data_IF_472693727851
#
_entry.id   IF_472693727851
#
_cell.length_a   1.000
_cell.length_b   1.000
_cell.length_c   1.000
_cell.angle_alpha   90.00
_cell.angle_beta   90.00
_cell.angle_gamma   90.00
#
_symmetry.space_group_name_H-M   'P 1'
#
loop_
_entity.id
_entity.type
_entity.pdbx_description
1 polymer ?
#
# COMPACT_ATOMS: atom_id res chain seq x y z
N UNK A 1 46.11 -51.32 14.29
CA UNK A 1 46.54 -49.80 12.86
C UNK A 1 45.26 -49.84 12.22
N UNK A 2 44.27 -51.37 11.83
CA UNK A 2 43.04 -51.21 11.23
C UNK A 2 41.68 -50.63 11.93
N UNK A 3 41.56 -50.38 13.33
CA UNK A 3 40.52 -50.00 13.95
C UNK A 3 40.78 -48.27 13.88
N UNK A 4 42.11 -47.65 13.58
CA UNK A 4 42.22 -46.29 13.80
C UNK A 4 41.84 -45.38 11.72
N UNK A 5 42.38 -46.03 11.47
CA UNK A 5 41.81 -45.71 9.75
C UNK A 5 40.50 -46.33 9.29
N UNK A 6 39.96 -47.12 10.46
CA UNK A 6 38.42 -47.23 10.10
C UNK A 6 37.66 -45.87 10.54
N UNK A 7 37.92 -45.23 11.73
CA UNK A 7 37.32 -43.73 12.45
C UNK A 7 37.88 -42.79 12.11
N UNK A 8 38.72 -42.85 11.10
CA UNK A 8 38.94 -41.49 10.60
C UNK A 8 38.13 -41.28 9.18
N UNK A 9 38.16 -42.35 8.57
CA UNK A 9 37.37 -42.39 7.04
C UNK A 9 35.45 -42.09 7.60
N UNK A 10 35.33 -42.77 8.60
CA UNK A 10 33.87 -42.43 8.97
C UNK A 10 33.45 -41.29 9.69
N UNK A 11 34.65 -39.88 10.01
CA UNK A 11 34.56 -38.68 10.70
C UNK A 11 34.66 -37.98 9.11
N UNK A 12 35.71 -38.36 8.41
CA UNK A 12 35.10 -37.69 7.19
C UNK A 12 34.39 -37.81 6.22
N UNK A 13 33.62 -38.48 6.31
CA UNK A 13 32.45 -38.92 5.63
C UNK A 13 31.61 -38.41 6.17
N UNK A 14 31.55 -37.97 7.60
CA UNK A 14 30.50 -36.82 8.62
C UNK A 14 30.61 -35.43 8.39
N UNK A 15 31.90 -34.94 8.06
CA UNK A 15 32.31 -33.67 7.92
C UNK A 15 31.80 -33.02 6.64
N UNK A 16 32.15 -34.32 5.29
CA UNK A 16 31.61 -33.94 4.06
C UNK A 16 30.06 -33.84 4.00
N UNK A 17 29.57 -34.73 4.79
CA UNK A 17 27.92 -34.26 4.78
C UNK A 17 27.29 -33.06 5.48
N UNK A 18 27.93 -32.77 6.28
CA UNK A 18 27.47 -31.40 7.62
C UNK A 18 27.84 -30.13 5.82
N UNK A 19 28.90 -30.36 5.10
CA UNK A 19 29.33 -29.01 4.66
C UNK A 19 28.24 -29.13 2.91
N UNK A 20 27.47 -29.68 2.78
CA UNK A 20 26.38 -29.29 1.76
C UNK A 20 24.77 -28.77 1.92
N UNK A 21 24.58 -28.42 3.16
CA UNK A 21 23.54 -27.81 3.77
C UNK A 21 23.70 -26.38 3.19
N UNK A 22 23.94 -26.00 1.93
CA UNK A 22 23.76 -24.49 0.88
C UNK A 22 22.34 -24.13 1.30
N UNK A 23 21.71 -23.85 2.83
CA UNK A 23 20.76 -22.99 2.58
C UNK A 23 20.85 -22.32 1.35
N UNK A 24 20.20 -22.40 0.06
CA UNK A 24 19.78 -21.18 -1.02
C UNK A 24 18.54 -20.59 -0.03
N UNK A 25 19.07 -19.46 0.65
CA UNK A 25 17.78 -18.60 1.08
C UNK A 25 17.63 -18.02 -0.46
N UNK A 26 16.41 -18.44 -1.12
CA UNK A 26 15.43 -18.08 -1.96
C UNK A 26 14.68 -16.71 -1.30
N UNK A 27 15.34 -15.60 -2.16
CA UNK A 27 15.15 -14.35 -1.88
C UNK A 27 13.21 -14.55 -1.97
N UNK A 28 12.82 -13.76 -1.38
CA UNK A 28 11.24 -13.81 -1.28
C UNK A 28 11.30 -12.80 -2.98
N UNK A 29 10.05 -13.73 -3.95
CA UNK A 29 9.80 -13.66 -5.08
C UNK A 29 9.55 -11.46 -5.37
N UNK A 30 9.92 -10.64 -5.39
CA UNK A 30 9.45 -9.69 -5.35
C UNK A 30 8.66 -9.13 -6.83
N UNK A 31 7.63 -8.98 -6.95
CA UNK A 31 7.04 -8.13 -7.59
C UNK A 31 7.61 -6.76 -7.36
N UNK A 32 7.02 -6.26 -8.90
CA UNK A 32 7.28 -5.33 -8.87
C UNK A 32 6.62 -4.55 -10.21
N UNK A 33 6.49 -2.94 -10.20
CA UNK A 33 5.77 -2.70 -11.65
C UNK A 33 5.70 -1.12 -11.16
N UNK A 34 5.21 -0.55 -12.59
CA UNK A 34 5.00 1.16 -12.18
C UNK A 34 3.65 1.55 -13.15
N UNK A 35 3.04 2.27 -13.25
CA UNK A 35 1.64 3.05 -13.54
C UNK A 35 2.74 4.00 -14.72
N UNK A 36 2.62 4.03 -16.50
CA UNK A 36 3.44 5.12 -16.67
C UNK A 36 2.65 6.61 -16.97
N UNK A 37 1.50 6.32 -17.59
CA UNK A 37 0.52 7.34 -17.95
C UNK A 37 -0.56 7.13 -17.59
N UNK A 38 -1.56 7.75 -17.84
CA UNK A 38 -3.14 7.74 -17.99
C UNK A 38 -3.28 8.72 -19.37
N UNK A 39 -3.81 8.23 -20.72
CA UNK A 39 -3.89 9.01 -21.68
C UNK A 39 -5.21 8.68 -21.88
N UNK A 40 -6.20 9.79 -22.40
CA UNK A 40 -7.88 9.34 -22.58
C UNK A 40 -8.17 8.33 -21.15
N UNK A 41 -8.75 7.35 -21.89
CA UNK A 41 -9.31 5.89 -21.32
C UNK A 41 -8.36 4.91 -20.85
N UNK A 42 -7.25 5.28 -21.53
CA UNK A 42 -6.11 4.27 -21.37
C UNK A 42 -4.85 4.30 -20.14
N UNK A 43 -4.77 3.48 -19.27
CA UNK A 43 -4.04 3.29 -18.34
C UNK A 43 -2.72 2.47 -18.62
N UNK A 44 -1.45 2.89 -18.68
CA UNK A 44 -0.36 1.70 -18.89
C UNK A 44 0.58 2.14 -18.12
N UNK A 45 1.74 0.92 -18.36
CA UNK A 45 2.44 0.77 -17.28
C UNK A 45 3.59 -0.86 -17.25
N UNK A 46 4.15 -1.06 -16.61
CA UNK A 46 4.47 -2.42 -16.69
C UNK A 46 4.70 -3.57 -15.34
N UNK A 47 4.18 -4.47 -14.90
CA UNK A 47 4.53 -5.43 -14.57
C UNK A 47 5.69 -6.18 -14.35
N UNK A 48 6.47 -7.16 -13.34
CA UNK A 48 7.08 -7.99 -13.33
C UNK A 48 7.45 -8.80 -12.01
N UNK A 49 7.73 -10.00 -11.98
CA UNK A 49 8.08 -10.44 -10.87
C UNK A 49 9.08 -11.90 -11.31
N UNK A 50 10.25 -11.28 -10.46
CA UNK A 50 11.43 -11.78 -10.13
C UNK A 50 11.68 -13.25 -9.85
N UNK A 51 10.53 -14.05 -9.89
CA UNK A 51 10.64 -15.63 -9.83
C UNK A 51 10.02 -16.07 -10.86
N UNK A 52 9.69 -15.40 -11.92
CA UNK A 52 9.30 -15.97 -13.09
C UNK A 52 9.48 -15.08 -14.29
N UNK A 53 11.02 -14.60 -14.00
CA UNK A 53 11.62 -12.81 -14.83
C UNK A 53 10.71 -12.84 -16.59
N UNK A 54 10.96 -14.49 -17.32
CA UNK A 54 10.62 -14.45 -18.51
C UNK A 54 9.20 -15.23 -18.97
N UNK A 55 8.11 -14.71 -17.74
CA UNK A 55 6.38 -15.05 -17.57
C UNK A 55 5.42 -13.69 -17.71
N UNK A 56 4.36 -13.86 -18.26
CA UNK A 56 3.67 -12.24 -18.13
C UNK A 56 2.95 -12.64 -16.94
N UNK A 57 2.78 -11.56 -16.05
CA UNK A 57 2.20 -11.23 -14.80
C UNK A 57 0.75 -10.41 -14.77
N UNK A 58 -0.05 -10.97 -14.37
CA UNK A 58 -1.60 -11.16 -14.31
C UNK A 58 -1.17 -9.53 -13.02
N UNK A 59 -1.44 -8.53 -13.93
CA UNK A 59 -2.08 -7.01 -13.26
C UNK A 59 -3.25 -6.41 -13.04
N UNK A 60 -3.31 -5.91 -11.97
CA UNK A 60 -5.05 -5.52 -11.70
C UNK A 60 -4.83 -4.41 -11.18
N UNK A 61 -5.37 -3.26 -11.78
CA UNK A 61 -5.60 -1.64 -11.45
C UNK A 61 -6.89 -1.22 -10.39
N UNK A 62 -6.77 -0.94 -9.48
CA UNK A 62 -8.08 -0.61 -8.81
C UNK A 62 -8.11 0.54 -8.87
N UNK A 63 -9.13 1.57 -8.93
CA UNK A 63 -9.36 3.01 -8.97
C UNK A 63 -10.45 2.87 -7.97
N UNK A 64 -10.19 3.73 -6.35
CA UNK A 64 -10.76 4.20 -5.21
C UNK A 64 -10.79 5.62 -5.28
N UNK A 65 -12.23 6.01 -4.63
CA UNK A 65 -12.09 7.27 -4.06
C UNK A 65 -11.50 7.53 -3.13
N UNK A 66 -10.66 8.65 -3.23
CA UNK A 66 -9.67 9.23 -2.51
C UNK A 66 -10.28 9.64 -0.75
N UNK A 67 -11.40 10.28 -0.79
CA UNK A 67 -12.18 10.67 0.21
C UNK A 67 -13.19 9.69 0.79
N UNK A 68 -13.38 9.06 0.30
CA UNK A 68 -14.30 8.20 0.98
C UNK A 68 -14.15 6.39 0.95
N UNK A 69 -12.94 6.18 0.02
CA UNK A 69 -12.28 4.88 -0.04
C UNK A 69 -13.24 3.85 -0.75
N UNK A 70 -14.48 4.25 -1.43
CA UNK A 70 -15.24 3.87 -2.31
C UNK A 70 -14.31 2.73 -3.21
N UNK A 71 -14.02 1.96 -3.43
CA UNK A 71 -13.41 0.96 -4.94
C UNK A 71 -14.62 1.17 -6.07
N UNK A 72 -14.40 2.03 -6.98
CA UNK A 72 -15.36 2.34 -8.26
C UNK A 72 -14.97 0.98 -9.26
N UNK A 73 -13.64 0.48 -9.46
CA UNK A 73 -13.30 -0.22 -10.26
C UNK A 73 -12.74 -1.17 -10.32
N UNK A 74 -12.19 -2.40 -10.72
CA UNK A 74 -11.22 -3.63 -10.53
C UNK A 74 -10.64 -3.97 -11.83
N UNK A 75 -9.82 -3.96 -12.45
CA UNK A 75 -9.92 -3.95 -14.30
C UNK A 75 -8.45 -5.22 -13.92
N UNK A 76 -8.07 -6.33 -14.36
CA UNK A 76 -7.23 -6.76 -15.18
C UNK A 76 -6.86 -7.21 -15.88
N UNK A 77 -5.46 -7.01 -16.01
CA UNK A 77 -4.64 -7.48 -17.97
C UNK A 77 -3.42 -8.12 -17.44
N UNK A 78 -2.83 -8.91 -18.51
CA UNK A 78 -1.55 -9.55 -18.74
C UNK A 78 -0.37 -8.29 -18.81
N UNK A 79 0.44 -8.81 -18.35
CA UNK A 79 1.83 -7.60 -18.56
C UNK A 79 2.52 -8.58 -19.96
N UNK A 80 2.28 -8.12 -21.02
CA UNK A 80 2.67 -9.03 -22.11
C UNK A 80 3.34 -8.26 -23.18
N UNK A 81 3.26 -6.78 -23.14
CA UNK A 81 3.46 -6.23 -24.13
C UNK A 81 5.04 -5.62 -24.18
N UNK A 82 5.89 -5.89 -25.35
CA UNK A 82 7.00 -5.96 -25.45
C UNK A 82 7.60 -4.22 -25.21
N UNK A 83 8.09 -4.21 -24.35
CA UNK A 83 9.01 -2.08 -23.95
C UNK A 83 10.96 -3.27 -23.96
N UNK A 84 10.98 -2.08 -24.62
CA UNK A 84 12.95 -2.24 -25.63
C UNK A 84 13.63 -1.56 -23.58
N UNK A 85 12.96 -0.74 -23.33
CA UNK A 85 13.45 0.19 -22.06
C UNK A 85 13.26 -0.58 -20.78
N UNK A 86 12.33 -1.92 -20.72
CA UNK A 86 12.48 -2.95 -19.82
C UNK A 86 13.79 -3.53 -19.86
N UNK A 87 13.73 -3.91 -21.12
CA UNK A 87 14.42 -5.31 -21.71
C UNK A 87 16.08 -4.95 -21.46
N UNK A 88 16.25 -3.56 -21.88
CA UNK A 88 17.52 -2.93 -21.56
C UNK A 88 17.92 -2.47 -19.28
N UNK A 89 16.92 -2.43 -18.86
CA UNK A 89 16.92 -2.53 -17.61
C UNK A 89 17.29 -3.95 -16.97
N UNK A 90 17.02 -4.70 -17.72
CA UNK A 90 17.57 -6.12 -17.32
C UNK A 90 15.54 -6.68 -16.76
N UNK A 91 15.13 -6.17 -17.02
CA UNK A 91 13.66 -6.44 -16.43
C UNK A 91 13.05 -7.89 -17.47
N UNK A 92 13.29 -9.08 -16.47
CA UNK A 92 13.20 -10.04 -17.57
C UNK A 92 13.49 -10.08 -19.16
N UNK A 93 12.46 -10.68 -20.39
CA UNK A 93 12.93 -10.83 -21.47
C UNK A 93 12.15 -9.37 -22.00
N UNK A 94 11.82 -8.44 -21.18
CA UNK A 94 11.30 -7.23 -21.98
C UNK A 94 9.45 -7.27 -22.19
N UNK A 95 8.85 -8.35 -22.55
CA UNK A 95 7.32 -8.37 -22.37
C UNK A 95 6.66 -8.62 -21.04
N UNK A 96 6.84 -7.59 -20.72
CA UNK A 96 6.32 -6.87 -19.10
C UNK A 96 5.81 -5.06 -19.38
N UNK A 97 4.88 -4.72 -20.25
CA UNK A 97 4.14 -3.95 -20.28
C UNK A 97 2.55 -4.49 -20.34
N UNK A 98 1.91 -3.59 -19.68
CA UNK A 98 0.12 -3.87 -19.43
C UNK A 98 -0.27 -2.42 -20.19
N UNK A 99 -1.75 -2.67 -20.86
CA UNK A 99 -2.56 -1.22 -21.40
C UNK A 99 -3.79 -1.86 -20.84
N UNK A 100 -4.81 -0.88 -19.77
CA UNK A 100 -5.63 -1.23 -19.38
C UNK A 100 -6.67 -0.07 -19.84
N UNK A 101 -7.81 -0.26 -20.59
CA UNK A 101 -8.92 0.30 -21.02
C UNK A 101 -9.86 1.52 -19.60
N UNK A 102 -10.22 2.33 -18.88
CA UNK A 102 -10.78 2.73 -17.64
C UNK A 102 -11.96 3.80 -18.93
N UNK A 103 -12.98 3.84 -18.28
CA UNK A 103 -13.78 5.11 -18.94
C UNK A 103 -13.96 5.55 -17.54
N UNK A 104 -13.34 6.77 -17.85
CA UNK A 104 -13.17 8.12 -16.53
C UNK A 104 -14.54 8.70 -16.79
N UNK A 105 -15.32 8.64 -17.91
CA UNK A 105 -16.17 9.67 -18.41
C UNK A 105 -17.43 9.04 -17.71
N UNK A 106 -17.49 7.83 -17.17
CA UNK A 106 -18.38 7.16 -16.11
C UNK A 106 -18.28 7.46 -14.56
N UNK A 107 -17.48 8.26 -13.84
CA UNK A 107 -16.81 8.53 -12.79
C UNK A 107 -16.93 9.97 -12.70
N UNK A 108 -17.64 10.63 -11.70
CA UNK A 108 -17.11 12.06 -11.22
C UNK A 108 -16.28 12.76 -11.41
N UNK A 109 -16.23 14.27 -11.69
CA UNK A 109 -14.73 14.84 -11.25
C UNK A 109 -14.53 14.57 -9.84
N UNK A 110 -13.20 14.06 -9.47
CA UNK A 110 -12.41 13.99 -8.36
C UNK A 110 -11.52 13.62 -8.54
N UNK A 111 -10.57 13.28 -7.19
CA UNK A 111 -9.07 12.66 -6.96
C UNK A 111 -9.21 11.49 -6.69
N UNK A 112 -8.99 10.30 -7.41
CA UNK A 112 -9.01 9.17 -7.16
C UNK A 112 -7.37 8.33 -6.67
N UNK A 113 -7.77 7.65 -5.86
CA UNK A 113 -6.16 6.62 -5.46
C UNK A 113 -6.07 5.63 -6.40
N UNK A 114 -5.22 5.07 -7.45
CA UNK A 114 -5.08 4.20 -8.24
C UNK A 114 -3.79 3.09 -7.72
N UNK A 115 -4.37 2.21 -7.13
CA UNK A 115 -3.20 1.35 -6.77
C UNK A 115 -3.15 -0.11 -8.03
N UNK A 116 -1.67 -0.52 -7.57
CA UNK A 116 -1.40 -1.97 -8.51
C UNK A 116 -1.52 -2.86 -7.89
N UNK A 117 -1.70 -4.19 -8.30
CA UNK A 117 -1.43 -5.97 -7.87
C UNK A 117 -0.98 -6.21 -8.61
N UNK A 118 0.07 -6.98 -8.43
CA UNK A 118 0.93 -7.97 -9.18
C UNK A 118 0.86 -9.35 -8.79
N UNK A 119 0.08 -10.71 -9.90
CA UNK A 119 -0.66 -11.58 -9.29
C UNK A 119 -1.10 -11.30 -7.87
N UNK A 120 -2.24 -10.62 -7.52
CA UNK A 120 -2.62 -10.51 -6.71
C UNK A 120 -2.39 -9.83 -5.22
N UNK A 121 -1.02 -9.68 -5.44
CA UNK A 121 -0.04 -8.85 -4.51
C UNK A 121 -0.09 -7.51 -4.84
N UNK A 122 -0.44 -6.73 -3.54
CA UNK A 122 -0.62 -5.43 -4.25
C UNK A 122 0.89 -4.91 -3.96
N UNK A 123 0.82 -3.47 -4.61
CA UNK A 123 2.78 -3.03 -4.75
C UNK A 123 2.46 -1.73 -3.99
N UNK A 124 3.84 -1.70 -3.02
CA UNK A 124 3.72 -0.26 -2.25
C UNK A 124 3.78 0.82 -2.63
N UNK A 125 2.90 1.24 -3.68
CA UNK A 125 2.99 2.28 -4.65
C UNK A 125 1.57 2.68 -5.03
N UNK A 126 0.95 4.22 -4.87
CA UNK A 126 -0.18 3.99 -5.05
C UNK A 126 0.17 5.70 -6.31
N UNK A 127 -1.24 6.36 -6.51
CA UNK A 127 -0.89 7.15 -7.75
C UNK A 127 -2.45 7.51 -6.97
N UNK A 128 -1.89 9.42 -6.96
CA UNK A 128 -3.49 10.16 -6.51
C UNK A 128 -3.66 10.66 -8.45
N UNK A 129 -4.78 10.23 -9.05
CA UNK A 129 -4.99 11.12 -10.49
C UNK A 129 -6.25 11.59 -10.04
N UNK A 130 -6.28 13.28 -10.74
CA UNK A 130 -7.36 13.96 -10.35
C UNK A 130 -8.08 14.19 -11.76
N UNK A 131 -9.30 13.83 -12.14
CA UNK A 131 -10.30 13.55 -13.33
C UNK A 131 -9.98 14.82 -14.11
N UNK A 132 -10.14 15.84 -13.65
CA UNK A 132 -10.75 17.23 -14.24
C UNK A 132 -9.37 18.04 -14.20
N UNK A 133 -8.35 17.52 -14.00
CA UNK A 133 -7.26 18.49 -14.07
C UNK A 133 -6.37 17.70 -15.10
N UNK A 134 -6.83 16.09 -14.71
CA UNK A 134 -5.80 14.95 -15.80
C UNK A 134 -4.25 14.68 -15.11
N UNK A 135 -4.21 15.46 -13.71
CA UNK A 135 -2.94 15.03 -13.24
C UNK A 135 -2.47 14.10 -12.19
N UNK A 136 -1.75 13.25 -12.55
CA UNK A 136 -1.17 12.30 -11.55
C UNK A 136 0.01 12.38 -10.97
N UNK A 137 -0.05 11.88 -9.55
CA UNK A 137 1.01 12.42 -8.42
C UNK A 137 1.21 10.81 -8.19
N UNK A 138 2.60 10.59 -8.10
CA UNK A 138 3.26 9.18 -7.22
C UNK A 138 3.19 9.15 -5.56
N UNK A 139 2.75 8.51 -5.51
CA UNK A 139 2.40 8.07 -3.90
C UNK A 139 3.54 6.97 -3.63
N UNK A 140 4.80 6.71 -2.51
CA UNK A 140 5.01 5.28 -1.92
C UNK A 140 4.17 4.72 -0.84
N UNK A 141 3.68 4.01 -0.50
CA UNK A 141 3.03 3.48 0.73
C UNK A 141 4.04 2.59 1.23
N UNK A 142 3.65 3.36 2.68
CA UNK A 142 5.34 2.87 3.45
C UNK A 142 4.41 2.08 4.77
N UNK A 143 4.17 0.87 4.40
CA UNK A 143 3.22 -0.07 5.60
C UNK A 143 4.00 0.27 7.47
N UNK A 144 3.24 1.05 7.73
CA UNK A 144 2.94 0.83 9.69
C UNK A 144 2.65 -0.14 10.29
N UNK A 145 2.19 -1.11 9.77
CA UNK A 145 1.17 -1.95 10.22
C UNK A 145 -0.29 -1.77 10.61
N UNK A 146 -0.44 -2.89 11.58
CA UNK A 146 -2.21 -2.93 11.83
C UNK A 146 -2.23 -1.87 12.86
N UNK A 147 -3.16 -1.11 12.87
CA UNK A 147 -3.65 0.01 14.30
C UNK A 147 -5.08 -0.39 14.34
N UNK A 148 -5.60 0.24 15.95
CA UNK A 148 -6.45 -0.09 16.37
C UNK A 148 -7.24 1.53 15.50
N UNK A 149 -8.19 1.40 15.08
CA UNK A 149 -9.10 2.43 14.67
C UNK A 149 -10.04 2.83 15.47
N UNK A 150 -10.65 3.99 16.24
CA UNK A 150 -12.02 4.08 16.50
C UNK A 150 -12.20 6.18 15.81
N UNK A 151 -13.43 6.17 16.41
CA UNK A 151 -14.23 7.17 16.01
C UNK A 151 -14.47 8.51 17.02
N UNK A 152 -14.32 9.59 16.86
CA UNK A 152 -14.77 11.06 17.56
C UNK A 152 -15.69 11.81 16.58
N UNK A 153 -16.13 12.42 17.22
CA UNK A 153 -16.90 13.80 16.57
C UNK A 153 -16.87 15.06 17.27
N UNK A 154 -17.78 15.93 16.73
CA UNK A 154 -17.49 17.30 17.18
C UNK A 154 -18.06 17.41 18.72
N UNK A 155 -19.42 16.41 19.08
CA UNK A 155 -19.73 16.63 20.18
C UNK A 155 -18.99 16.87 21.35
N UNK A 156 -19.43 17.42 22.36
CA UNK A 156 -19.23 17.98 23.63
C UNK A 156 -18.51 16.22 24.74
N UNK A 157 -19.29 15.42 24.15
CA UNK A 157 -18.16 13.95 24.98
C UNK A 157 -17.05 13.48 24.39
N UNK A 158 -17.17 13.85 22.98
CA UNK A 158 -16.30 13.43 21.86
C UNK A 158 -15.09 14.12 21.67
N UNK A 159 -15.53 15.23 21.81
CA UNK A 159 -14.07 16.38 21.57
C UNK A 159 -13.27 16.83 22.93
N UNK A 160 -14.31 16.61 23.53
CA UNK A 160 -13.57 17.03 25.29
C UNK A 160 -14.26 18.50 25.61
N UNK A 161 -14.56 18.76 24.78
CA UNK A 161 -15.24 20.60 24.53
C UNK A 161 -14.42 21.46 23.30
N UNK A 162 -13.44 20.61 22.46
CA UNK A 162 -12.62 21.00 21.67
C UNK A 162 -13.77 21.39 20.10
N UNK A 163 -14.57 20.54 20.38
CA UNK A 163 -15.50 20.48 19.06
C UNK A 163 -14.98 19.99 17.66
N UNK A 164 -14.66 21.45 16.77
CA UNK A 164 -13.60 20.87 15.55
C UNK A 164 -12.15 21.47 15.62
N UNK A 165 -11.84 21.90 16.65
CA UNK A 165 -10.36 22.67 16.58
C UNK A 165 -9.20 21.27 16.98
N UNK A 166 -8.71 20.96 15.88
CA UNK A 166 -7.57 20.06 16.33
C UNK A 166 -6.26 21.07 16.49
N UNK A 167 -5.02 19.70 17.14
CA UNK A 167 -4.09 20.49 17.44
C UNK A 167 -3.07 20.80 16.52
N UNK A 168 -3.33 20.83 14.88
CA UNK A 168 -2.67 21.68 14.38
C UNK A 168 -3.10 22.79 14.17
N UNK A 169 -4.24 23.08 14.89
CA UNK A 169 -5.22 24.21 14.63
C UNK A 169 -5.68 24.55 13.44
N UNK A 170 -6.02 23.94 12.59
CA UNK A 170 -6.92 23.34 11.47
C UNK A 170 -8.76 22.84 11.98
N UNK A 171 -9.84 23.14 11.18
CA UNK A 171 -10.59 22.43 11.18
C UNK A 171 -10.95 21.33 11.10
N UNK A 172 -11.17 20.16 11.66
CA UNK A 172 -11.42 19.14 11.87
C UNK A 172 -12.71 18.57 10.74
N UNK A 173 -12.12 17.82 9.62
CA UNK A 173 -13.41 17.23 8.96
C UNK A 173 -13.44 15.82 8.46
N UNK A 174 -14.56 15.30 8.02
CA UNK A 174 -14.82 14.00 7.89
C UNK A 174 -13.72 13.78 6.36
N UNK A 175 -13.57 12.30 6.74
CA UNK A 175 -12.68 11.74 5.25
C UNK A 175 -11.38 12.31 5.06
N UNK A 176 -10.90 13.06 6.35
CA UNK A 176 -9.70 13.60 6.52
C UNK A 176 -8.64 13.59 7.41
N UNK A 177 -9.64 13.84 8.69
CA UNK A 177 -8.80 14.10 10.01
C UNK A 177 -8.40 12.58 10.84
N UNK A 178 -7.46 12.49 11.56
CA UNK A 178 -7.19 11.72 12.43
C UNK A 178 -6.34 12.24 13.81
N UNK A 179 -7.14 11.75 15.15
CA UNK A 179 -6.26 11.87 15.85
C UNK A 179 -4.92 10.70 16.26
N UNK A 180 -3.67 10.87 16.48
CA UNK A 180 -2.63 9.91 16.27
C UNK A 180 -1.85 9.86 17.65
N UNK A 181 -1.17 9.17 17.81
CA UNK A 181 -0.14 9.09 18.82
C UNK A 181 0.80 9.57 18.52
N UNK A 182 1.81 11.55 18.56
CA UNK A 182 2.51 12.12 17.59
C UNK A 182 4.51 11.20 18.02
N UNK A 183 4.46 10.37 18.57
CA UNK A 183 5.34 9.27 18.97
C UNK A 183 5.97 8.45 17.75
N UNK A 184 4.34 7.88 17.71
CA UNK A 184 4.36 7.17 16.15
C UNK A 184 4.38 7.37 14.92
N UNK A 185 3.07 8.39 14.59
CA UNK A 185 2.82 9.11 13.97
C UNK A 185 2.89 10.49 13.76
N UNK A 186 3.87 11.05 12.86
CA UNK A 186 4.20 12.85 13.31
C UNK A 186 2.88 13.55 12.76
N UNK A 187 2.69 14.33 13.46
CA UNK A 187 1.70 15.50 12.89
C UNK A 187 1.59 16.08 11.55
N UNK A 188 0.89 16.35 10.70
CA UNK A 188 1.28 16.32 9.46
C UNK A 188 1.14 15.61 8.61
N UNK A 189 1.39 14.11 8.96
CA UNK A 189 1.45 12.98 8.31
C UNK A 189 0.34 12.98 7.51
N UNK A 190 0.61 11.98 5.88
CA UNK A 190 -0.77 11.81 5.20
C UNK A 190 -0.82 10.22 5.63
N UNK A 191 -1.96 9.43 5.55
CA UNK A 191 -2.33 8.05 5.96
C UNK A 191 -3.27 7.74 4.88
N UNK A 192 -3.05 5.92 4.71
CA UNK A 192 -3.86 5.90 3.62
C UNK A 192 -4.37 4.77 5.09
N UNK A 193 -5.98 4.57 5.28
CA UNK A 193 -6.88 3.76 5.75
C UNK A 193 -8.09 3.28 5.35
N UNK A 194 -7.81 1.61 5.00
CA UNK A 194 -8.89 1.26 4.24
C UNK A 194 -9.55 1.89 3.18
N UNK A 195 -8.45 2.77 2.33
CA UNK A 195 -8.59 2.99 0.82
C UNK A 195 -8.48 4.37 0.94
N UNK A 196 -9.16 5.15 2.33
CA UNK A 196 -9.17 6.63 2.08
C UNK A 196 -7.81 7.21 2.77
N UNK A 197 -7.89 8.05 2.06
CA UNK A 197 -6.54 9.30 2.80
C UNK A 197 -6.55 10.02 3.78
N UNK A 198 -6.13 9.89 4.89
CA UNK A 198 -6.27 10.92 5.77
C UNK A 198 -5.19 11.67 6.09
N UNK A 199 -5.23 12.56 7.29
CA UNK A 199 -4.12 13.70 7.63
C UNK A 199 -4.14 13.42 9.24
N UNK A 200 -2.98 13.67 9.84
CA UNK A 200 -2.60 13.52 11.05
C UNK A 200 -2.84 14.63 11.54
N UNK A 201 -3.37 15.15 11.88
CA UNK A 201 -4.16 16.71 12.38
C UNK A 201 -4.42 16.94 14.02
N UNK A 202 -4.68 15.93 14.90
CA UNK A 202 -5.11 15.67 15.66
C UNK A 202 -4.39 14.96 17.17
N UNK A 203 -4.81 15.01 18.29
CA UNK A 203 -4.31 14.48 19.13
C UNK A 203 -5.60 14.20 20.18
N UNK A 204 -5.50 12.88 20.83
CA UNK A 204 -6.39 12.61 22.01
C UNK A 204 -5.41 11.80 23.38
N UNK A 205 -6.37 12.26 24.74
CA UNK A 205 -5.59 11.59 25.46
C UNK A 205 -5.41 10.34 25.62
N UNK A 206 -6.69 9.50 24.99
CA UNK A 206 -6.66 7.89 25.05
C UNK A 206 -5.80 7.90 24.00
N UNK A 207 -5.37 8.41 22.58
CA UNK A 207 -4.79 7.80 21.03
C UNK A 207 -3.33 7.86 21.60
N UNK A 208 -2.60 7.03 22.20
CA UNK A 208 -1.32 6.06 21.86
C UNK A 208 -1.06 4.72 21.62
N UNK A 209 0.13 5.24 20.84
CA UNK A 209 1.00 3.80 20.53
C UNK A 209 0.15 3.36 18.55
N UNK A 210 -0.31 2.30 18.40
CA UNK A 210 -0.39 2.26 17.56
C UNK A 210 -1.92 2.04 17.63
N UNK A 211 -2.98 3.24 17.92
CA UNK A 211 -4.12 3.60 18.12
C UNK A 211 -4.58 4.91 16.85
N UNK A 212 -5.08 4.94 16.18
CA UNK A 212 -5.86 5.89 15.52
C UNK A 212 -7.37 6.50 16.03
N UNK A 213 -7.89 7.70 16.29
CA UNK A 213 -9.16 7.87 16.12
C UNK A 213 -9.34 9.29 14.89
N UNK A 214 -10.70 8.64 14.61
CA UNK A 214 -11.02 8.92 13.03
C UNK A 214 -12.04 10.10 13.26
N UNK A 215 -11.90 11.08 12.58
CA UNK A 215 -13.06 12.26 12.72
C UNK A 215 -14.14 11.98 12.10
N UNK A 216 -15.33 11.93 12.24
CA UNK A 216 -16.51 11.85 11.63
C UNK A 216 -17.32 13.05 12.09
N UNK A 217 -18.46 13.24 11.57
CA UNK A 217 -19.49 14.68 11.24
C UNK A 217 -20.56 14.28 12.78
N UNK A 218 -20.93 13.09 12.74
CA UNK A 218 -22.19 13.07 13.48
C UNK A 218 -21.48 11.85 14.86
N UNK A 219 -21.88 11.69 15.96
CA UNK A 219 -22.41 10.93 17.17
C UNK A 219 -22.60 9.58 16.21
N UNK A 220 -23.83 9.31 15.64
CA UNK A 220 -24.22 8.31 14.89
C UNK A 220 -22.81 7.21 14.39
N UNK A 221 -22.28 8.19 13.24
CA UNK A 221 -21.04 7.90 12.23
C UNK A 221 -20.26 6.92 13.09
N UNK A 222 -19.88 7.72 14.11
CA UNK A 222 -18.72 7.48 15.46
C UNK A 222 -19.36 5.98 16.15
N UNK A 223 -20.41 5.64 16.64
CA UNK A 223 -21.22 4.49 16.54
C UNK A 223 -20.79 3.21 15.57
N UNK A 224 -21.61 3.78 14.25
CA UNK A 224 -21.12 2.63 13.33
C UNK A 224 -20.08 2.27 12.93
N UNK A 225 -18.53 3.24 13.41
CA UNK A 225 -17.69 2.99 12.91
C UNK A 225 -17.22 1.87 13.91
N UNK A 226 -17.64 2.28 15.40
CA UNK A 226 -16.97 1.11 16.83
C UNK A 226 -15.28 1.68 16.89
N UNK A 227 -14.92 -0.01 16.96
CA UNK A 227 -13.63 0.15 16.79
C UNK A 227 -12.96 -1.17 16.06
N UNK A 228 -12.39 -0.68 15.16
CA UNK A 228 -11.73 -1.73 14.10
C UNK A 228 -10.31 -2.20 14.11
N UNK A 229 -9.76 -2.72 13.31
CA UNK A 229 -8.23 -2.87 13.43
C UNK A 229 -8.36 -2.83 11.37
N UNK A 230 -7.23 -1.87 10.96
CA UNK A 230 -7.20 -1.33 9.89
C UNK A 230 -5.38 -1.05 9.77
N UNK A 231 -4.90 -1.66 8.25
CA UNK A 231 -3.52 -1.48 7.99
C UNK A 231 -3.61 -0.13 7.44
N UNK A 232 -2.34 -0.03 8.31
CA UNK A 232 -2.09 1.84 7.68
C UNK A 232 -1.10 1.87 7.25
N UNK A 233 -0.95 2.96 6.16
CA UNK A 233 0.21 3.04 5.14
C UNK A 233 0.29 4.64 5.17
N UNK A 234 1.96 5.28 5.93
CA UNK A 234 2.27 6.36 5.31
C UNK A 234 2.61 7.10 4.09
N UNK A 235 1.79 7.78 3.14
CA UNK A 235 1.92 8.14 1.86
C UNK A 235 3.20 9.06 1.66
N UNK A 236 4.14 9.22 1.40
CA UNK A 236 5.25 9.81 0.98
C UNK A 236 5.33 10.01 -0.55
N UNK A 237 5.30 11.37 -0.83
CA UNK A 237 5.21 11.87 -2.44
C UNK A 237 6.98 12.84 -2.25
#
# INVERSE_FOLDING_TARGET
>A
MKKFRLTICVLLTVISMLLNTVCAFASTPKNSGHLDSIDGSKVSGWAWNSAAPDTPDSVTVTVANSHTGESLLSETAEADIERNDLKESGIGNGAHGFEIMIDWSSIPDDTYMIKLSVNGTALPLAYQYNTATKIIKNATLVSLGTFKTTAYCPCRSCSEGYGRLTKTGTQATASRTVAVDPRVIPLGSHLLIDGVEYIAEDVGGGVKGKHIDIFYNTHSETRNHGVERSEVYLIQS
#
